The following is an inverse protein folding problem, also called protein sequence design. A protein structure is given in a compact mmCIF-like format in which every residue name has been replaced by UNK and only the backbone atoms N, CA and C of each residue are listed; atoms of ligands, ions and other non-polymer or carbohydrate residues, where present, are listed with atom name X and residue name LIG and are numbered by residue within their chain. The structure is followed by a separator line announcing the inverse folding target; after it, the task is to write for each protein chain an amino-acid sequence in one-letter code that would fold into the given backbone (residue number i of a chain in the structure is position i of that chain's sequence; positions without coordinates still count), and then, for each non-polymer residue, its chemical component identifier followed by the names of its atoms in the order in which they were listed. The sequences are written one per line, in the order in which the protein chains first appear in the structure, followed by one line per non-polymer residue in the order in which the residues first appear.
data_IF_003598144481
#
_entry.id   IF_003598144481
#
_cell.length_a   1.000
_cell.length_b   1.000
_cell.length_c   1.000
_cell.angle_alpha   90.00
_cell.angle_beta   90.00
_cell.angle_gamma   90.00
#
_symmetry.space_group_name_H-M   'P 1'
#
loop_
_entity.id
_entity.type
_entity.pdbx_description
1 polymer ?
#
# COMPACT_ATOMS: atom_id res chain seq x y z
N UNK A 1 -4.81 -15.40 19.45
CA UNK A 1 -4.29 -14.19 18.89
C UNK A 1 -3.15 -13.36 19.58
N UNK A 2 -1.72 -13.41 18.89
CA UNK A 2 -0.90 -12.81 19.48
C UNK A 2 -0.35 -12.00 20.46
N UNK A 3 -0.01 -11.95 21.30
CA UNK A 3 0.03 -10.74 22.24
C UNK A 3 0.87 -9.09 21.50
N UNK A 4 1.79 -9.73 20.53
CA UNK A 4 2.70 -8.88 19.84
C UNK A 4 2.02 -8.32 18.80
N UNK A 5 1.16 -9.14 18.15
CA UNK A 5 0.30 -8.53 17.02
C UNK A 5 -0.99 -7.99 17.19
N UNK A 6 -1.44 -8.05 18.31
CA UNK A 6 -2.07 -7.18 19.02
C UNK A 6 -1.63 -5.68 19.43
N UNK A 7 -0.55 -5.52 20.20
CA UNK A 7 0.40 -4.34 20.29
C UNK A 7 0.36 -3.56 19.48
N UNK A 8 1.27 -4.35 18.17
CA UNK A 8 1.57 -3.58 16.99
C UNK A 8 0.15 -2.77 15.73
N UNK A 9 -0.85 -3.67 16.38
CA UNK A 9 -1.99 -2.98 15.74
C UNK A 9 -2.73 -2.01 16.14
N UNK A 10 -2.25 -2.06 17.83
CA UNK A 10 -2.97 -0.82 18.45
C UNK A 10 -1.83 0.36 18.15
N UNK A 11 -0.59 -0.07 18.32
CA UNK A 11 0.30 1.40 17.79
C UNK A 11 -0.05 1.97 16.43
N UNK A 12 -0.34 0.64 15.65
CA UNK A 12 -0.53 1.49 14.09
C UNK A 12 -1.78 2.42 14.32
N UNK A 13 -2.93 1.89 14.64
CA UNK A 13 -4.10 2.46 15.11
C UNK A 13 -3.78 3.93 15.77
N UNK A 14 -2.76 3.71 16.75
CA UNK A 14 -2.40 4.76 17.23
C UNK A 14 -1.68 6.06 16.56
N UNK A 15 -0.50 5.52 15.85
CA UNK A 15 0.17 6.76 15.30
C UNK A 15 -1.14 7.33 14.03
N UNK A 16 -1.90 6.69 13.03
CA UNK A 16 -2.97 6.88 12.14
C UNK A 16 -4.15 7.48 12.81
N UNK A 17 -4.75 7.61 14.12
CA UNK A 17 -4.93 8.47 15.13
C UNK A 17 -4.08 10.12 14.93
N UNK A 18 -3.47 10.11 15.61
CA UNK A 18 -2.25 10.64 15.91
C UNK A 18 -2.21 11.49 14.40
N UNK A 19 -2.16 11.21 13.87
CA UNK A 19 -2.03 11.71 12.17
C UNK A 19 -3.19 12.59 11.72
N UNK A 20 -4.10 11.67 11.83
CA UNK A 20 -5.38 12.53 11.78
C UNK A 20 -6.19 13.16 12.73
N UNK A 21 -5.83 13.97 14.13
CA UNK A 21 -6.11 14.39 14.91
C UNK A 21 -5.03 15.20 14.77
N UNK A 22 -4.09 15.99 14.23
CA UNK A 22 -3.08 16.62 13.92
C UNK A 22 -3.31 16.92 12.23
N UNK A 23 -4.36 16.57 11.86
CA UNK A 23 -4.25 16.59 10.01
C UNK A 23 -4.17 17.85 9.73
N UNK A 24 -5.11 18.78 10.17
CA UNK A 24 -4.78 20.24 9.91
C UNK A 24 -3.97 20.80 10.06
N UNK A 25 -3.19 20.74 11.58
CA UNK A 25 -1.84 21.26 11.15
C UNK A 25 -0.61 20.86 10.56
N UNK A 26 -1.00 19.39 9.94
CA UNK A 26 -0.09 19.10 9.00
C UNK A 26 -0.42 19.48 7.54
N UNK A 27 -1.79 19.46 6.91
CA UNK A 27 -2.22 20.40 5.72
C UNK A 27 -2.20 21.77 5.65
N UNK A 28 -2.11 22.70 6.69
CA UNK A 28 -1.63 24.05 6.77
C UNK A 28 -0.42 24.65 7.40
N UNK A 29 0.52 23.26 7.10
CA UNK A 29 1.72 23.78 6.90
C UNK A 29 2.46 24.41 5.63
N UNK A 30 3.08 25.52 5.73
CA UNK A 30 3.83 26.00 4.51
C UNK A 30 4.35 25.29 3.72
N UNK A 31 5.33 24.38 4.76
CA UNK A 31 5.84 23.61 3.87
C UNK A 31 5.60 22.22 3.14
N UNK A 32 4.82 21.75 4.34
CA UNK A 32 3.71 20.83 2.95
C UNK A 32 3.56 21.56 1.56
N UNK A 33 2.30 22.68 1.76
CA UNK A 33 1.62 23.59 0.55
C UNK A 33 2.77 23.46 -0.25
N UNK A 34 4.43 24.69 -0.09
CA UNK A 34 5.27 24.89 -0.64
C UNK A 34 5.70 23.29 -1.67
N UNK A 35 6.01 22.14 -0.71
CA UNK A 35 5.90 20.84 -1.28
C UNK A 35 5.07 20.15 -2.79
N UNK A 36 4.13 20.78 -2.41
CA UNK A 36 3.21 19.93 -3.02
C UNK A 36 2.86 20.74 -3.83
N UNK A 37 3.05 21.92 -3.85
CA UNK A 37 3.29 23.12 -5.34
C UNK A 37 4.27 22.92 -6.32
N UNK A 38 5.47 22.78 -5.25
CA UNK A 38 6.94 22.85 -6.18
C UNK A 38 7.04 20.90 -7.29
N UNK A 39 6.65 20.63 -6.19
CA UNK A 39 6.86 19.08 -7.23
C UNK A 39 5.30 18.78 -7.11
N UNK A 40 4.27 18.85 -7.66
CA UNK A 40 3.15 17.90 -7.66
C UNK A 40 2.53 16.69 -8.02
N UNK A 41 2.56 16.34 -8.97
CA UNK A 41 2.45 14.65 -8.85
C UNK A 41 3.69 13.90 -8.86
N UNK A 42 4.47 14.16 -9.68
CA UNK A 42 5.94 13.90 -9.63
C UNK A 42 6.94 13.56 -7.82
N UNK A 43 6.24 15.16 -7.00
CA UNK A 43 6.29 14.37 -5.60
C UNK A 43 5.18 13.51 -4.53
N UNK A 44 4.28 13.75 -5.08
CA UNK A 44 3.16 12.65 -4.79
C UNK A 44 3.60 11.50 -5.09
N UNK A 45 4.26 10.74 -6.13
CA UNK A 45 4.58 9.64 -6.85
C UNK A 45 5.57 9.18 -5.99
N UNK A 46 6.89 9.76 -5.65
CA UNK A 46 7.86 9.46 -4.68
C UNK A 46 7.55 9.61 -3.29
N UNK A 47 6.81 10.06 -2.55
CA UNK A 47 6.38 10.18 -1.74
C UNK A 47 5.16 9.29 -1.28
N UNK A 48 4.36 8.31 -2.46
CA UNK A 48 3.73 7.09 -2.72
C UNK A 48 4.77 5.86 -2.56
N UNK A 49 5.96 5.74 -2.46
CA UNK A 49 6.25 4.45 -2.57
C UNK A 49 7.44 4.30 -1.40
N UNK A 50 7.53 5.73 -1.02
CA UNK A 50 7.74 5.57 0.50
C UNK A 50 6.67 5.29 1.60
N UNK A 51 5.53 5.29 1.51
CA UNK A 51 4.40 5.23 1.85
C UNK A 51 3.63 3.59 1.91
N UNK A 52 4.12 3.62 0.50
CA UNK A 52 4.55 1.91 0.12
C UNK A 52 5.10 0.73 1.10
N UNK A 53 5.82 1.18 2.45
CA UNK A 53 6.55 0.81 3.11
C UNK A 53 6.02 0.42 4.51
N UNK A 54 4.33 0.40 4.18
CA UNK A 54 2.94 0.49 5.06
C UNK A 54 2.82 -0.53 6.54
N UNK A 55 4.26 -1.98 6.08
CA UNK A 55 4.67 -2.33 7.69
C UNK A 55 5.46 -1.88 8.45
N UNK A 56 5.95 -0.86 7.93
CA UNK A 56 7.36 0.60 8.84
C UNK A 56 6.68 2.18 9.29
N UNK A 57 5.44 1.70 8.51
CA UNK A 57 4.84 3.59 8.15
C UNK A 57 3.68 3.44 8.24
N UNK A 58 2.64 3.51 9.39
CA UNK A 58 1.51 3.22 8.48
C UNK A 58 1.03 4.72 8.04
N UNK A 59 1.17 5.47 7.62
CA UNK A 59 1.06 6.46 7.33
C UNK A 59 0.14 6.45 5.40
N UNK A 60 -1.25 6.24 5.07
CA UNK A 60 -1.33 6.27 3.46
C UNK A 60 -1.88 7.65 3.14
N UNK A 61 -0.72 8.32 1.97
CA UNK A 61 -0.76 9.08 1.54
C UNK A 61 -2.13 9.18 1.11
N UNK A 62 -2.85 8.79 0.74
CA UNK A 62 -4.32 9.09 -0.07
C UNK A 62 -5.38 9.87 1.34
N UNK A 63 -4.81 9.81 2.19
CA UNK A 63 -5.19 10.88 2.96
C UNK A 63 -5.28 12.11 3.15
N UNK A 64 -4.01 12.79 2.36
CA UNK A 64 -3.58 13.73 1.99
C UNK A 64 -4.60 14.38 0.35
N UNK A 65 -5.16 13.50 -0.26
CA UNK A 65 -5.96 13.61 -1.72
C UNK A 65 -7.23 15.37 -1.24
N UNK A 66 -7.66 15.68 0.09
CA UNK A 66 -8.33 16.83 -0.23
C UNK A 66 -7.16 17.83 -0.19
N UNK A 67 -6.23 17.42 0.23
CA UNK A 67 -5.03 18.75 -0.05
C UNK A 67 -4.63 19.47 -1.12
N UNK A 68 -4.24 18.14 -1.94
CA UNK A 68 -4.12 17.86 -3.52
C UNK A 68 -4.79 18.61 -4.05
N UNK A 69 -6.17 18.25 -3.97
CA UNK A 69 -7.66 18.90 -4.86
C UNK A 69 -7.40 20.30 -4.07
N UNK A 70 -7.25 20.94 -3.71
CA UNK A 70 -7.24 21.94 -2.46
C UNK A 70 -6.30 23.20 -3.71
N UNK A 71 -5.27 22.30 -3.88
CA UNK A 71 -3.98 23.03 -4.15
C UNK A 71 -4.33 22.93 -5.98
N UNK A 72 -5.15 22.66 -6.43
CA UNK A 72 -5.74 22.69 -7.73
C UNK A 72 -5.02 21.44 -8.59
N UNK A 73 -4.27 20.59 -7.97
CA UNK A 73 -4.22 19.34 -8.84
C UNK A 73 -5.28 18.06 -9.05
N UNK A 74 -5.67 17.47 -10.12
CA UNK A 74 -6.50 16.67 -10.67
C UNK A 74 -6.56 15.19 -9.97
N UNK A 75 -7.62 14.86 -9.36
CA UNK A 75 -7.65 14.11 -8.36
C UNK A 75 -7.22 12.39 -9.35
N UNK A 76 -7.79 12.58 -10.71
CA UNK A 76 -7.73 10.95 -11.20
C UNK A 76 -6.34 11.12 -11.42
N UNK A 77 -5.14 11.66 -11.69
CA UNK A 77 -4.01 11.74 -11.96
C UNK A 77 -3.67 11.86 -10.53
N UNK A 78 -3.90 12.10 -9.33
CA UNK A 78 -3.28 11.86 -7.71
C UNK A 78 -3.18 10.98 -7.97
N UNK A 79 -4.65 9.94 -8.05
CA UNK A 79 -4.59 8.46 -7.74
C UNK A 79 -4.01 7.64 -8.08
N UNK A 80 -3.54 7.96 -9.18
CA UNK A 80 -2.96 7.16 -10.27
C UNK A 80 -1.59 7.28 -10.16
N UNK A 81 -0.88 8.33 -10.07
CA UNK A 81 0.82 8.49 -9.09
C UNK A 81 0.57 7.82 -7.60
N UNK A 82 -0.05 8.09 -6.95
CA UNK A 82 -0.24 7.29 -5.45
C UNK A 82 -0.23 6.08 -5.70
N UNK A 83 -1.42 5.45 -6.34
CA UNK A 83 -1.08 4.15 -6.96
C UNK A 83 -0.23 3.62 -7.77
N UNK A 84 0.21 4.38 -8.22
CA UNK A 84 1.92 3.61 -9.21
C UNK A 84 2.94 3.81 -8.15
N UNK A 85 3.18 4.65 -7.36
CA UNK A 85 4.33 4.69 -6.34
C UNK A 85 3.94 3.84 -4.88
N UNK A 86 3.10 3.82 -4.78
CA UNK A 86 2.76 2.34 -3.89
C UNK A 86 3.03 1.38 -4.38
N UNK A 87 2.14 1.20 -5.86
CA UNK A 87 3.13 -0.35 -6.43
C UNK A 87 4.40 -0.55 -6.58
N UNK A 88 5.39 0.99 -6.54
CA UNK A 88 6.59 0.53 -6.83
C UNK A 88 7.55 -0.12 -5.34
N UNK A 89 6.71 0.45 -4.40
CA UNK A 89 7.00 0.37 -2.69
C UNK A 89 6.75 -1.23 -2.76
N UNK A 90 5.57 -2.18 -3.12
CA UNK A 90 5.04 -2.87 -3.17
C UNK A 90 6.10 -4.03 -3.68
N UNK A 91 7.04 -3.83 -5.09
CA UNK A 91 8.06 -4.47 -6.07
C UNK A 91 8.79 -4.65 -4.21
N UNK A 92 9.74 -3.77 -3.95
CA UNK A 92 10.69 -4.28 -2.98
C UNK A 92 10.24 -5.08 -1.78
N UNK A 93 8.98 -4.87 -0.83
CA UNK A 93 8.80 -6.03 -0.62
C UNK A 93 8.69 -7.53 -1.26
N UNK A 94 8.02 -7.48 -2.51
CA UNK A 94 8.43 -8.34 -3.14
C UNK A 94 9.19 -9.85 -3.13
N UNK A 95 10.46 -8.43 -3.85
CA UNK A 95 11.61 -8.84 -3.92
C UNK A 95 12.18 -9.25 -2.27
N UNK A 96 11.88 -9.17 -1.79
CA UNK A 96 12.50 -9.15 -0.09
C UNK A 96 11.96 -10.58 0.12
N UNK A 97 10.33 -11.10 -0.29
CA UNK A 97 9.68 -12.35 -0.07
C UNK A 97 10.58 -13.13 -0.86
N UNK A 98 10.61 -12.51 -2.36
CA UNK A 98 11.93 -13.44 -3.27
C UNK A 98 12.83 -13.75 -2.65
N UNK A 99 13.77 -13.04 -2.56
CA UNK A 99 15.20 -13.19 -1.19
C UNK A 99 15.38 -14.18 -0.72
N UNK A 100 14.09 -14.19 0.09
CA UNK A 100 13.81 -15.17 1.27
C UNK A 100 13.87 -16.63 1.00
N UNK A 101 13.33 -16.94 -0.32
CA UNK A 101 12.99 -18.14 -0.98
C UNK A 101 14.57 -18.70 -1.20
N UNK A 102 16.02 -18.20 -1.24
CA UNK A 102 17.52 -18.68 -1.19
C UNK A 102 17.99 -19.14 0.22
N UNK A 103 17.25 -18.77 1.38
CA UNK A 103 18.03 -19.21 2.29
C UNK A 103 17.01 -20.27 3.38
N UNK A 104 16.55 -21.15 2.60
CA UNK A 104 15.73 -22.39 2.79
C UNK A 104 16.34 -23.49 3.02
N UNK A 105 16.92 -23.74 4.28
CA UNK A 105 17.65 -25.45 4.31
C UNK A 105 16.99 -26.50 4.43
N UNK A 106 17.58 -27.88 4.06
CA UNK A 106 16.50 -29.11 3.71
C UNK A 106 15.52 -29.26 4.49
N UNK A 107 15.31 -28.66 5.90
CA UNK A 107 13.98 -28.98 6.72
C UNK A 107 13.29 -28.79 6.81
N UNK A 108 13.51 -27.38 6.20
CA UNK A 108 12.06 -26.22 5.31
C UNK A 108 11.59 -26.63 4.19
N UNK A 109 12.45 -27.76 3.66
CA UNK A 109 11.74 -28.06 2.49
C UNK A 109 10.64 -28.02 1.54
N UNK A 110 9.46 -29.26 2.69
CA UNK A 110 8.37 -29.38 2.47
C UNK A 110 7.53 -28.43 2.07
N UNK A 111 7.51 -27.58 3.55
CA UNK A 111 6.78 -26.37 3.47
C UNK A 111 7.01 -25.63 2.10
N UNK A 112 8.08 -25.28 1.76
CA UNK A 112 8.11 -25.00 0.34
C UNK A 112 7.82 -25.62 -0.88
N UNK A 113 8.01 -26.76 -0.96
CA UNK A 113 6.96 -27.61 -1.53
C UNK A 113 5.97 -27.69 -1.75
N UNK A 114 4.54 -27.68 -0.80
CA UNK A 114 3.64 -26.60 -0.30
C UNK A 114 3.57 -25.70 -1.68
N UNK A 115 3.83 -24.82 -0.92
CA UNK A 115 3.87 -23.47 -1.24
C UNK A 115 4.08 -23.18 -3.35
N UNK A 116 4.97 -23.99 -3.12
CA UNK A 116 5.40 -24.01 -4.96
C UNK A 116 4.00 -24.82 -5.55
N UNK A 117 3.76 -25.99 -4.82
CA UNK A 117 2.43 -26.90 -5.89
C UNK A 117 1.53 -25.45 -5.55
N UNK A 118 1.00 -24.93 -4.64
CA UNK A 118 -0.01 -24.08 -4.36
C UNK A 118 -0.03 -23.03 -5.13
N UNK A 119 1.36 -22.51 -6.08
CA UNK A 119 1.17 -21.53 -7.10
C UNK A 119 1.01 -22.50 -8.06
N UNK A 120 0.87 -23.59 -8.47
CA UNK A 120 1.19 -24.07 -9.74
C UNK A 120 0.00 -24.79 -10.24
N UNK A 121 -0.73 -25.31 -8.95
CA UNK A 121 -2.27 -26.13 -9.14
C UNK A 121 -3.19 -24.29 -9.03
N UNK A 122 -2.86 -23.38 -8.72
CA UNK A 122 -3.79 -22.32 -8.32
C UNK A 122 -3.42 -20.56 -8.15
N UNK A 123 -2.60 -20.76 -9.75
CA UNK A 123 -2.29 -19.04 -10.24
C UNK A 123 -3.05 -18.21 -9.82
N UNK A 124 -4.53 -18.27 -10.87
CA UNK A 124 -5.15 -17.67 -10.90
C UNK A 124 -6.07 -16.95 -9.76
N UNK A 125 -6.04 -18.14 -8.65
CA UNK A 125 -6.57 -18.00 -7.46
C UNK A 125 -6.07 -17.19 -6.40
N UNK A 126 -4.49 -16.66 -6.62
CA UNK A 126 -3.83 -16.52 -5.68
C UNK A 126 -3.79 -14.43 -6.38
N UNK A 127 -3.80 -14.54 -7.91
CA UNK A 127 -3.89 -13.36 -8.35
C UNK A 127 -5.22 -12.65 -7.78
N UNK A 128 -6.57 -13.38 -8.15
CA UNK A 128 -7.36 -12.98 -7.57
C UNK A 128 -7.83 -12.30 -5.71
N UNK A 129 -7.07 -13.36 -5.46
CA UNK A 129 -6.71 -12.77 -3.42
C UNK A 129 -6.19 -11.57 -3.76
N UNK A 130 -5.00 -11.77 -3.96
CA UNK A 130 -4.06 -10.14 -4.30
C UNK A 130 -5.06 -9.16 -4.72
N UNK A 131 -5.68 -9.01 -5.96
CA UNK A 131 -6.72 -7.62 -6.33
C UNK A 131 -7.54 -7.64 -5.42
N UNK A 132 -8.35 -8.81 -4.76
CA UNK A 132 -9.55 -8.36 -4.13
C UNK A 132 -8.77 -8.24 -2.66
N UNK A 133 -7.63 -8.34 -1.73
CA UNK A 133 -7.43 -7.98 -0.68
C UNK A 133 -6.82 -6.35 -1.31
N UNK A 134 -6.15 -6.21 -1.97
CA UNK A 134 -5.22 -5.16 -2.32
C UNK A 134 -6.60 -3.77 -2.69
N UNK A 135 -6.84 -3.86 -3.33
CA UNK A 135 -8.59 -3.32 -3.49
C UNK A 135 -9.56 -3.00 -1.98
N UNK A 136 -9.75 -3.72 -1.33
CA UNK A 136 -10.57 -3.73 -0.19
C UNK A 136 -10.70 -4.16 1.23
N UNK A 137 -9.20 -4.56 1.17
CA UNK A 137 -8.59 -4.85 2.93
C UNK A 137 -7.48 -3.50 3.01
N UNK A 138 -8.57 -2.99 4.01
CA UNK A 138 -7.10 -1.68 4.24
C UNK A 138 -5.86 -2.25 5.35
N UNK A 139 -5.17 -3.17 4.69
CA UNK A 139 -3.89 -4.13 5.31
C UNK A 139 -2.54 -3.74 4.03
N UNK A 140 -1.84 -3.54 4.62
CA UNK A 140 -0.39 -3.63 4.11
C UNK A 140 -0.37 -4.92 3.20
N UNK A 141 -0.24 -3.90 1.67
CA UNK A 141 -0.51 -5.55 0.69
C UNK A 141 1.06 -6.95 0.88
N UNK A 142 1.89 -6.11 1.67
CA UNK A 142 3.30 -6.68 1.95
C UNK A 142 2.66 -8.01 2.45
N UNK A 143 1.57 -8.09 3.33
CA UNK A 143 1.38 -9.60 4.10
C UNK A 143 1.13 -10.36 2.91
N UNK A 144 0.65 -10.45 2.06
CA UNK A 144 0.65 -11.40 0.41
C UNK A 144 1.46 -11.41 -0.42
N UNK A 145 2.68 -10.06 -1.01
CA UNK A 145 3.04 -9.77 -1.57
C UNK A 145 4.87 -10.52 -1.15
N UNK A 146 5.10 -10.65 0.25
CA UNK A 146 6.22 -11.27 0.76
C UNK A 146 6.50 -12.99 0.62
N UNK A 147 5.09 -13.59 1.43
CA UNK A 147 4.56 -14.65 0.75
C UNK A 147 4.95 -15.18 -1.29
N UNK A 148 4.22 -14.56 -1.82
CA UNK A 148 3.80 -14.87 -2.99
C UNK A 148 5.44 -14.41 -3.89
N UNK A 149 6.55 -13.43 -3.02
CA UNK A 149 7.67 -13.30 -3.75
C UNK A 149 8.73 -14.55 -3.35
N UNK A 150 7.81 -14.86 -2.12
CA UNK A 150 8.54 -16.17 -1.45
C UNK A 150 8.30 -17.17 -2.26
N UNK A 151 6.94 -17.61 -2.85
CA UNK A 151 6.55 -18.53 -3.48
C UNK A 151 7.17 -18.41 -5.19
N UNK A 152 7.79 -17.37 -5.63
CA UNK A 152 8.54 -17.48 -6.85
C UNK A 152 7.48 -17.01 -7.43
N UNK A 153 6.21 -16.49 -7.33
CA UNK A 153 5.34 -15.85 -8.39
C UNK A 153 5.79 -15.25 -9.55
N UNK A 154 5.60 -14.83 -10.82
CA UNK A 154 5.77 -14.31 -11.60
C UNK A 154 5.74 -13.00 -11.53
N UNK A 155 6.83 -12.00 -11.29
CA UNK A 155 6.33 -10.57 -10.95
C UNK A 155 5.85 -9.80 -11.81
N UNK A 156 5.44 -9.90 -13.32
CA UNK A 156 4.95 -9.14 -14.73
C UNK A 156 3.21 -9.66 -14.12
N UNK A 157 2.76 -11.04 -13.49
CA UNK A 157 1.85 -11.18 -13.29
C UNK A 157 1.48 -10.97 -11.97
N UNK A 158 2.25 -10.57 -10.63
CA UNK A 158 1.68 -9.86 -9.25
C UNK A 158 1.79 -8.77 -9.64
N UNK A 159 1.89 -7.79 -10.85
CA UNK A 159 2.87 -6.73 -10.30
C UNK A 159 1.31 -5.31 -10.81
N UNK A 160 0.56 -5.63 -11.75
CA UNK A 160 -0.62 -5.44 -12.46
C UNK A 160 -1.77 -5.44 -12.12
N UNK A 161 -1.49 -6.74 -11.21
CA UNK A 161 -3.00 -7.15 -10.36
C UNK A 161 -2.94 -6.26 -9.03
N UNK A 162 -1.30 -6.05 -8.40
CA UNK A 162 -1.26 -5.15 -7.43
C UNK A 162 -1.68 -3.82 -7.27
N UNK A 163 -0.95 -3.23 -9.04
CA UNK A 163 -1.99 -1.71 -9.29
C UNK A 163 -2.97 -1.61 -9.36
N UNK A 164 -3.39 -2.76 -10.15
CA UNK A 164 -4.88 -2.75 -10.28
C UNK A 164 -5.77 -2.41 -8.87
N UNK A 165 -5.39 -2.94 -8.05
CA UNK A 165 -6.15 -3.23 -6.48
C UNK A 165 -5.84 -2.19 -5.81
N UNK A 166 -4.66 -1.57 -5.77
CA UNK A 166 -4.07 -0.19 -5.00
C UNK A 166 -5.14 0.87 -6.08
N UNK A 167 -5.39 0.91 -7.59
CA UNK A 167 -5.88 1.84 -7.94
C UNK A 167 -7.40 2.20 -7.34
N UNK A 168 -8.14 0.88 -7.33
CA UNK A 168 -9.25 0.69 -7.15
C UNK A 168 -9.49 1.32 -5.63
N UNK A 169 -8.98 0.90 -4.49
CA UNK A 169 -8.55 0.70 -3.28
C UNK A 169 -8.07 2.77 -3.29
N UNK A 170 -7.73 3.16 -3.73
CA UNK A 170 -7.58 4.71 -3.60
C UNK A 170 -8.58 5.83 -4.69
N UNK A 171 -9.06 4.86 -5.29
CA UNK A 171 -10.22 5.93 -5.65
C UNK A 171 -11.38 5.62 -4.66
N UNK A 172 -11.27 4.52 -4.41
CA UNK A 172 -12.53 4.75 -2.92
C UNK A 172 -12.52 5.30 -1.85
N UNK A 173 -11.06 5.26 -1.26
CA UNK A 173 -10.85 5.95 -0.13
C UNK A 173 -10.76 7.33 -0.44
N UNK A 174 -10.33 8.01 -1.99
CA UNK A 174 -10.17 9.00 -2.37
C UNK A 174 -11.33 9.68 -2.63
N UNK A 175 -12.43 9.15 -3.18
CA UNK A 175 -14.04 9.56 -3.17
C UNK A 175 -14.83 9.81 -1.86
N UNK A 176 -14.08 8.40 -0.75
CA UNK A 176 -15.23 8.45 0.25
C UNK A 176 -14.60 9.97 1.10
N UNK A 177 -12.92 10.03 1.46
CA UNK A 177 -12.66 11.28 1.67
C UNK A 177 -13.09 12.52 1.50
N UNK A 178 -13.37 12.90 -0.04
CA UNK A 178 -14.12 14.32 -0.56
C UNK A 178 -15.03 14.08 -0.45
N UNK A 179 -15.79 12.97 -0.29
CA UNK A 179 -16.98 13.05 -0.14
C UNK A 179 -17.68 13.26 1.94
N UNK A 180 -16.81 13.21 2.75
CA UNK A 180 -16.99 13.68 4.17
C UNK A 180 -16.83 15.15 4.44
N UNK A 181 -15.46 15.29 3.28
CA UNK A 181 -14.88 16.95 3.79
C UNK A 181 -15.85 18.06 3.34
N UNK A 182 -16.69 17.70 1.99
CA UNK A 182 -17.90 18.05 1.50
C UNK A 182 -18.89 18.69 2.20
N UNK A 183 -19.00 17.46 3.03
CA UNK A 183 -20.23 17.35 3.63
C UNK A 183 -20.17 18.34 5.30
N UNK A 184 -18.84 18.66 5.83
CA UNK A 184 -18.46 19.12 6.89
C UNK A 184 -18.40 20.42 6.65
N UNK A 185 -18.25 21.33 5.32
CA UNK A 185 -17.19 22.59 5.10
C UNK A 185 -18.96 22.90 4.14
#
# INVERSE_FOLDING_TARGET
MNKKILINVAIAIGVIIVVFLHFNAITESNYIRIAVTTYGYVGIFFASILSGFNLLVPVPIVIFTPLFTELGLNIIIVVFAISAGLTLGDLVMFYVGRGGHALFDSDKRPFMKKMERLREERPKTLLVTLFLFASFVPLPNEVLLIPFGFMGMRLRQVLPVAFLGNLVFNTLVASGIIGIFNILI
#
